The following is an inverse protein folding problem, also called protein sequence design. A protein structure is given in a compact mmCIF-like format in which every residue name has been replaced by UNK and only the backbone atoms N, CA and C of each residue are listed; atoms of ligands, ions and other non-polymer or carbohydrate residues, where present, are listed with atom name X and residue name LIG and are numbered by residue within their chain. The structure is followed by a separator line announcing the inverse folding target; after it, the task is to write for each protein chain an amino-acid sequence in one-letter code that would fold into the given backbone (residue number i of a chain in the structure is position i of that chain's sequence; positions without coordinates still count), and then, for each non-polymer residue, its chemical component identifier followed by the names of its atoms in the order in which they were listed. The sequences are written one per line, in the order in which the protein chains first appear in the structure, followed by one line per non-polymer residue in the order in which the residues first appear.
data_IF_052942744286
#
_entry.id   IF_052942744286
#
_cell.length_a   1.000
_cell.length_b   1.000
_cell.length_c   1.000
_cell.angle_alpha   90.00
_cell.angle_beta   90.00
_cell.angle_gamma   90.00
#
_symmetry.space_group_name_H-M   'P 1'
#
loop_
_entity.id
_entity.type
_entity.pdbx_description
1 polymer ?
#
# COMPACT_ATOMS: atom_id res chain seq x y z
N UNK A 1 -6.75 -28.31 8.46
CA UNK A 1 -7.20 -27.06 8.65
C UNK A 1 -8.19 -27.25 7.82
N UNK A 2 -7.89 -27.07 6.49
CA UNK A 2 -8.67 -26.53 5.38
C UNK A 2 -10.11 -28.04 5.10
N UNK A 3 -9.40 -28.76 5.22
CA UNK A 3 -10.30 -30.12 4.48
C UNK A 3 -11.32 -30.52 6.20
N UNK A 4 -11.02 -30.11 6.86
CA UNK A 4 -12.15 -29.92 8.10
C UNK A 4 -13.03 -28.88 8.10
N UNK A 5 -12.47 -28.06 7.83
CA UNK A 5 -13.45 -26.83 7.36
C UNK A 5 -14.24 -27.07 6.57
N UNK A 6 -14.33 -27.86 5.26
CA UNK A 6 -14.96 -28.44 4.12
C UNK A 6 -15.77 -29.44 4.43
N UNK A 7 -15.27 -29.97 5.34
CA UNK A 7 -16.06 -31.38 5.74
C UNK A 7 -17.62 -30.35 6.54
N UNK A 8 -17.31 -29.80 7.45
CA UNK A 8 -17.90 -29.06 7.96
C UNK A 8 -19.15 -28.07 7.33
N UNK A 9 -18.89 -27.41 6.23
CA UNK A 9 -19.62 -27.03 5.42
C UNK A 9 -20.47 -27.52 5.03
N UNK A 10 -19.79 -28.59 4.14
CA UNK A 10 -20.74 -29.56 3.31
C UNK A 10 -21.73 -30.15 4.57
N UNK A 11 -21.83 -30.53 5.67
CA UNK A 11 -22.53 -31.15 6.97
C UNK A 11 -23.58 -30.18 7.03
N UNK A 12 -23.17 -28.67 6.71
CA UNK A 12 -24.33 -27.84 7.22
C UNK A 12 -24.70 -27.15 5.98
N UNK A 13 -24.48 -27.67 4.77
CA UNK A 13 -25.44 -27.43 3.70
C UNK A 13 -26.56 -28.32 3.40
N UNK A 14 -25.91 -29.91 3.64
CA UNK A 14 -27.11 -30.74 4.02
C UNK A 14 -28.43 -30.58 5.00
N UNK A 15 -27.83 -30.10 6.35
CA UNK A 15 -28.76 -29.84 7.37
C UNK A 15 -29.77 -28.60 6.59
N UNK A 16 -29.41 -27.68 5.96
CA UNK A 16 -29.92 -26.77 5.63
C UNK A 16 -30.86 -27.30 4.25
N UNK A 17 -30.62 -28.28 3.62
CA UNK A 17 -31.58 -28.36 2.51
C UNK A 17 -32.42 -29.61 3.11
N UNK A 18 -32.19 -30.50 4.51
CA UNK A 18 -33.30 -30.90 4.58
C UNK A 18 -34.51 -30.23 5.62
N UNK A 19 -33.95 -29.11 6.52
CA UNK A 19 -34.55 -28.45 7.11
C UNK A 19 -35.71 -27.68 6.04
N UNK A 20 -35.23 -27.35 4.65
CA UNK A 20 -35.94 -26.64 3.65
C UNK A 20 -37.29 -27.65 2.60
N UNK A 21 -36.36 -28.52 3.02
CA UNK A 21 -37.85 -29.89 2.46
C UNK A 21 -38.91 -29.85 3.38
N UNK A 22 -38.20 -29.89 4.81
CA UNK A 22 -39.63 -30.19 5.52
C UNK A 22 -40.17 -28.87 6.05
N UNK A 23 -39.52 -27.54 5.38
CA UNK A 23 -40.28 -26.28 6.08
C UNK A 23 -41.09 -25.97 4.48
N UNK A 24 -40.76 -26.20 3.62
CA UNK A 24 -41.81 -26.09 2.14
C UNK A 24 -43.15 -26.90 2.77
N UNK A 25 -42.76 -28.66 2.97
CA UNK A 25 -43.58 -29.49 3.46
C UNK A 25 -45.09 -28.92 3.93
N UNK A 26 -44.48 -28.87 5.44
CA UNK A 26 -45.02 -28.58 6.61
C UNK A 26 -45.63 -27.18 7.24
N UNK A 27 -44.84 -25.83 6.37
CA UNK A 27 -45.51 -24.53 6.84
C UNK A 27 -45.73 -24.08 5.47
N UNK A 28 -47.31 -24.22 5.23
CA UNK A 28 -48.07 -23.12 4.10
C UNK A 28 -47.20 -21.84 4.25
N UNK A 29 -47.30 -21.19 5.30
CA UNK A 29 -46.96 -20.12 5.40
C UNK A 29 -45.20 -19.30 4.61
N UNK A 30 -44.63 -20.72 5.15
CA UNK A 30 -43.45 -20.42 4.48
C UNK A 30 -42.91 -20.70 3.07
N UNK A 31 -43.45 -21.68 2.34
CA UNK A 31 -43.80 -21.99 0.97
C UNK A 31 -44.02 -20.72 0.60
N UNK A 32 -45.34 -20.20 0.92
CA UNK A 32 -46.06 -18.84 0.41
C UNK A 32 -45.51 -17.53 0.21
N UNK A 33 -44.31 -17.68 1.51
CA UNK A 33 -43.55 -16.27 1.57
C UNK A 33 -41.78 -16.72 0.60
N UNK A 34 -41.69 -17.75 0.69
CA UNK A 34 -40.79 -18.29 -0.31
C UNK A 34 -40.77 -18.31 -1.53
N UNK A 35 -42.10 -18.34 -1.87
CA UNK A 35 -42.55 -17.76 -3.61
C UNK A 35 -42.82 -16.21 -3.64
N UNK A 36 -42.53 -15.65 -2.62
CA UNK A 36 -42.44 -13.99 -2.95
C UNK A 36 -40.83 -13.77 -3.12
N UNK A 37 -40.19 -14.62 -2.11
CA UNK A 37 -38.75 -13.99 -2.06
C UNK A 37 -37.94 -14.31 -3.50
N UNK A 38 -38.70 -15.15 -4.49
CA UNK A 38 -38.18 -15.11 -5.89
C UNK A 38 -37.87 -13.92 -6.67
N UNK A 39 -39.25 -12.54 -6.05
CA UNK A 39 -39.19 -11.38 -7.12
C UNK A 39 -37.73 -10.39 -6.50
N UNK A 40 -37.21 -11.37 -5.48
CA UNK A 40 -36.02 -10.29 -4.90
C UNK A 40 -34.56 -10.64 -5.14
N UNK A 41 -34.83 -11.68 -5.62
CA UNK A 41 -33.25 -12.40 -6.31
C UNK A 41 -32.69 -11.80 -7.07
N UNK A 42 -32.93 -11.05 -8.12
CA UNK A 42 -32.11 -10.16 -8.81
C UNK A 42 -31.92 -9.11 -8.43
N UNK A 43 -32.39 -7.90 -7.63
CA UNK A 43 -32.20 -7.51 -6.86
C UNK A 43 -30.75 -7.43 -5.99
N UNK A 44 -30.68 -8.60 -4.70
CA UNK A 44 -29.64 -9.65 -3.91
C UNK A 44 -28.58 -10.02 -4.87
N UNK A 45 -29.04 -10.22 -6.41
CA UNK A 45 -28.19 -10.78 -7.37
C UNK A 45 -27.35 -9.43 -7.69
N UNK A 46 -27.80 -8.32 -8.35
CA UNK A 46 -27.18 -7.09 -8.78
C UNK A 46 -26.34 -6.75 -7.18
N UNK A 47 -26.61 -6.81 -6.21
CA UNK A 47 -26.32 -6.13 -5.06
C UNK A 47 -24.69 -7.13 -4.90
N UNK A 48 -25.19 -8.77 -5.10
CA UNK A 48 -23.94 -9.44 -4.95
C UNK A 48 -22.96 -9.11 -6.05
N UNK A 49 -23.36 -8.92 -7.40
CA UNK A 49 -22.43 -8.32 -8.17
C UNK A 49 -21.70 -7.34 -8.17
N UNK A 50 -21.81 -6.39 -7.66
CA UNK A 50 -21.64 -4.82 -7.43
C UNK A 50 -20.64 -5.19 -6.41
N UNK A 51 -20.93 -5.74 -5.03
CA UNK A 51 -19.96 -6.41 -3.97
C UNK A 51 -18.62 -7.06 -4.29
N UNK A 52 -19.00 -8.29 -5.32
CA UNK A 52 -17.91 -8.65 -6.16
C UNK A 52 -16.89 -7.95 -7.28
N UNK A 53 -17.55 -7.23 -7.48
CA UNK A 53 -17.09 -6.25 -8.63
C UNK A 53 -16.21 -5.49 -7.61
N UNK A 54 -16.36 -4.50 -6.63
CA UNK A 54 -15.66 -3.44 -5.92
C UNK A 54 -14.52 -4.33 -5.20
N UNK A 55 -14.86 -6.02 -4.35
CA UNK A 55 -13.87 -6.68 -3.70
C UNK A 55 -12.79 -6.84 -5.22
N UNK A 56 -13.19 -7.44 -6.47
CA UNK A 56 -11.98 -7.98 -6.96
C UNK A 56 -11.20 -6.62 -7.92
N UNK A 57 -12.08 -5.00 -7.70
CA UNK A 57 -11.29 -4.07 -8.13
C UNK A 57 -10.19 -3.76 -7.07
N UNK A 58 -10.39 -3.64 -5.90
CA UNK A 58 -9.72 -3.76 -4.73
C UNK A 58 -8.95 -4.85 -5.09
N UNK A 59 -8.82 -5.84 -4.89
CA UNK A 59 -7.75 -6.72 -5.02
C UNK A 59 -6.80 -6.81 -6.54
N UNK A 60 -7.30 -6.18 -7.55
CA UNK A 60 -6.25 -5.77 -8.72
C UNK A 60 -5.47 -4.61 -8.06
N UNK A 61 -6.28 -3.47 -7.88
CA UNK A 61 -5.10 -2.17 -7.11
C UNK A 61 -4.55 -2.91 -5.71
N UNK A 62 -4.70 -3.33 -4.93
CA UNK A 62 -3.54 -3.76 -3.96
C UNK A 62 -2.63 -4.68 -5.34
N UNK A 63 -2.68 -5.63 -5.72
CA UNK A 63 -1.79 -5.57 -6.58
C UNK A 63 -0.71 -4.88 -7.39
N UNK A 64 -1.47 -3.85 -7.66
CA UNK A 64 -0.67 -2.73 -8.36
C UNK A 64 0.08 -1.97 -7.10
N UNK A 65 -0.41 -1.73 -5.66
CA UNK A 65 0.74 -1.68 -4.81
C UNK A 65 1.81 -2.88 -4.13
N UNK A 66 1.47 -4.14 -4.70
CA UNK A 66 2.35 -4.64 -4.13
C UNK A 66 3.41 -4.57 -4.64
N UNK A 67 3.16 -5.20 -6.32
CA UNK A 67 4.76 -5.04 -6.86
C UNK A 67 5.64 -3.72 -6.35
N UNK A 68 5.25 -2.33 -6.64
CA UNK A 68 6.46 -1.28 -6.24
C UNK A 68 7.07 -1.10 -4.67
N UNK A 69 6.17 -2.04 -3.67
CA UNK A 69 6.63 -1.92 -1.95
C UNK A 69 7.35 -3.07 -2.27
N UNK A 70 6.79 -4.40 -2.57
CA UNK A 70 7.74 -5.82 -2.68
C UNK A 70 9.12 -5.56 -2.81
N UNK A 71 9.74 -4.40 -4.19
CA UNK A 71 11.10 -4.15 -4.77
C UNK A 71 11.02 -3.20 -3.36
N UNK A 72 10.38 -1.80 -3.19
CA UNK A 72 11.29 -1.02 -2.17
C UNK A 72 11.47 -2.08 -0.72
N UNK A 73 11.02 -3.29 -0.43
CA UNK A 73 11.41 -3.74 1.14
C UNK A 73 12.50 -4.57 0.54
N UNK A 74 12.41 -5.00 -0.90
CA UNK A 74 14.12 -6.05 -1.52
C UNK A 74 15.11 -5.22 -1.51
N UNK A 75 14.82 -4.06 -1.30
CA UNK A 75 16.43 -3.21 -1.49
C UNK A 75 16.57 -2.47 -0.22
N UNK A 76 15.23 -1.96 0.35
CA UNK A 76 15.90 -1.26 1.85
C UNK A 76 15.39 -2.16 3.07
N UNK A 77 14.21 -3.23 3.08
CA UNK A 77 13.68 -3.89 3.95
C UNK A 77 12.39 -3.16 4.70
N UNK A 78 11.95 -4.47 4.71
CA UNK A 78 10.32 -4.19 5.28
C UNK A 78 9.76 -3.13 6.11
N UNK A 79 10.93 -3.21 7.42
CA UNK A 79 10.61 -2.52 8.48
C UNK A 79 10.66 -1.20 8.35
N UNK A 80 11.49 -0.50 6.61
CA UNK A 80 11.80 0.86 6.97
C UNK A 80 10.15 0.68 5.88
N UNK A 81 10.22 0.39 5.00
CA UNK A 81 8.46 0.33 4.93
C UNK A 81 7.59 0.61 5.44
N UNK A 82 7.18 -0.14 6.33
CA UNK A 82 6.33 0.20 7.55
C UNK A 82 6.51 1.56 8.68
N UNK A 83 7.93 1.88 9.02
CA UNK A 83 8.28 2.78 9.67
C UNK A 83 7.55 4.03 8.89
N UNK A 84 8.22 4.09 7.85
CA UNK A 84 7.46 5.59 6.69
C UNK A 84 6.39 5.93 6.75
N UNK A 85 5.85 4.52 6.20
CA UNK A 85 4.12 4.00 6.13
C UNK A 85 3.77 4.32 4.81
N UNK A 86 5.28 3.83 3.89
CA UNK A 86 4.69 3.99 2.40
C UNK A 86 4.04 3.34 1.70
N UNK A 87 3.39 2.10 2.05
CA UNK A 87 2.28 1.31 1.86
C UNK A 87 1.08 2.23 1.79
N UNK A 88 0.83 3.13 2.94
CA UNK A 88 -0.46 4.39 2.99
C UNK A 88 -0.14 5.35 1.59
N UNK A 89 0.74 5.29 1.24
CA UNK A 89 1.10 6.32 -0.09
C UNK A 89 0.56 6.01 -1.16
N UNK A 90 0.26 7.09 -2.12
CA UNK A 90 -0.52 7.01 -3.53
C UNK A 90 0.28 5.66 -4.40
N UNK A 91 -0.21 5.57 -5.23
CA UNK A 91 0.13 4.31 -6.37
C UNK A 91 1.42 5.25 -7.14
N UNK A 92 1.48 6.06 -7.27
CA UNK A 92 2.23 6.69 -7.96
C UNK A 92 3.28 7.17 -7.19
N UNK A 93 3.05 7.69 -5.73
CA UNK A 93 4.63 7.91 -4.99
C UNK A 93 5.48 6.01 -4.66
N UNK A 94 4.29 5.07 -4.64
CA UNK A 94 4.48 3.84 -4.48
C UNK A 94 5.54 3.28 -5.76
N UNK A 95 4.92 3.43 -6.99
CA UNK A 95 5.90 2.88 -8.77
C UNK A 95 7.10 4.08 -8.50
N UNK A 96 7.26 5.12 -7.95
CA UNK A 96 8.36 6.06 -8.18
C UNK A 96 9.42 5.33 -6.85
N UNK A 97 9.20 5.10 -5.52
CA UNK A 97 9.59 4.49 -5.03
C UNK A 97 10.26 2.77 -5.15
N UNK A 98 9.88 2.22 -5.25
CA UNK A 98 10.20 1.05 -5.98
C UNK A 98 11.56 1.34 -6.99
N UNK A 99 11.03 2.31 -7.76
CA UNK A 99 12.19 2.42 -8.70
C UNK A 99 13.36 3.54 -8.54
N UNK A 100 13.37 4.55 -7.35
CA UNK A 100 14.37 4.81 -6.43
C UNK A 100 15.19 3.52 -5.48
N UNK A 101 14.52 2.74 -5.27
CA UNK A 101 14.87 1.85 -4.39
C UNK A 101 16.09 0.90 -4.98
N UNK A 102 15.15 0.64 -6.03
CA UNK A 102 16.36 -0.28 -7.49
C UNK A 102 17.39 0.47 -7.52
N UNK A 103 17.24 1.95 -8.47
CA UNK A 103 18.43 2.37 -8.58
C UNK A 103 19.36 3.05 -7.30
N UNK A 104 18.88 3.04 -6.17
CA UNK A 104 19.77 3.17 -5.39
C UNK A 104 19.76 1.85 -4.33
N UNK A 105 20.15 0.77 -4.46
CA UNK A 105 20.05 -0.74 -3.29
C UNK A 105 20.59 -0.16 -2.14
N UNK A 106 21.38 0.09 -1.90
CA UNK A 106 22.40 0.47 -0.76
C UNK A 106 21.18 1.64 0.49
N UNK A 107 20.72 0.97 1.57
CA UNK A 107 20.13 2.07 2.37
C UNK A 107 20.97 3.45 2.89
N UNK A 108 22.24 3.04 3.37
CA UNK A 108 23.09 3.64 3.21
C UNK A 108 23.58 4.96 2.84
N UNK A 109 23.30 4.59 1.69
CA UNK A 109 23.96 5.67 0.32
C UNK A 109 22.59 6.24 0.23
N UNK A 110 21.39 5.34 -0.07
CA UNK A 110 20.18 6.38 -0.38
C UNK A 110 19.49 7.26 1.17
N UNK A 111 20.11 7.25 1.99
CA UNK A 111 19.58 8.11 2.88
C UNK A 111 20.75 8.94 3.11
N UNK A 112 21.98 9.02 2.99
CA UNK A 112 22.51 10.29 2.17
C UNK A 112 22.35 10.98 1.32
N UNK A 113 21.94 10.66 0.14
CA UNK A 113 20.85 11.52 -0.75
C UNK A 113 19.90 11.78 -0.05
N UNK A 114 19.13 11.52 0.52
CA UNK A 114 17.83 11.87 0.81
C UNK A 114 17.78 12.73 1.54
N UNK A 115 18.66 12.77 2.97
CA UNK A 115 19.18 13.65 3.81
C UNK A 115 19.65 14.77 3.18
N UNK A 116 20.37 15.09 2.38
CA UNK A 116 20.68 16.14 1.57
C UNK A 116 19.49 16.95 0.50
N UNK A 117 18.68 16.30 0.14
CA UNK A 117 17.27 16.66 -0.68
C UNK A 117 16.21 17.09 0.55
N UNK A 118 16.26 16.76 1.68
CA UNK A 118 15.33 17.10 3.12
C UNK A 118 15.85 18.14 3.48
N UNK A 119 17.31 18.18 3.65
CA UNK A 119 18.52 19.31 4.63
C UNK A 119 17.93 20.44 3.64
N UNK A 120 18.09 20.29 2.25
CA UNK A 120 17.52 21.75 1.38
C UNK A 120 15.99 21.92 1.82
N UNK A 121 15.20 21.24 1.91
CA UNK A 121 13.62 21.78 2.21
C UNK A 121 13.53 22.28 3.52
N UNK A 122 14.31 21.72 4.64
CA UNK A 122 14.26 21.91 6.26
C UNK A 122 14.43 23.53 5.87
N UNK A 123 15.75 24.18 5.15
CA UNK A 123 15.93 25.56 4.88
C UNK A 123 15.07 26.01 4.38
N UNK A 124 14.08 25.42 3.66
CA UNK A 124 12.84 26.15 3.25
C UNK A 124 11.46 26.19 4.18
N UNK A 125 11.66 26.02 5.22
CA UNK A 125 10.67 26.05 6.02
C UNK A 125 9.48 24.07 6.44
N UNK A 126 10.17 23.09 5.82
CA UNK A 126 9.59 21.83 5.94
C UNK A 126 9.82 21.86 7.60
N UNK A 127 8.33 20.78 8.06
CA UNK A 127 8.44 20.86 9.24
C UNK A 127 8.77 18.88 8.99
N UNK A 128 9.26 18.84 11.26
CA UNK A 128 9.60 17.17 10.92
C UNK A 128 8.19 16.65 10.76
N UNK A 129 8.03 15.02 10.14
CA UNK A 129 7.58 14.53 9.72
C UNK A 129 8.06 13.03 10.33
N UNK A 130 6.89 12.02 10.69
CA UNK A 130 7.28 10.59 10.41
C UNK A 130 7.81 10.27 8.96
N UNK A 131 7.13 11.06 7.93
CA UNK A 131 7.56 10.56 6.21
C UNK A 131 8.07 11.53 5.95
N UNK A 132 9.25 12.41 6.02
CA UNK A 132 9.31 13.59 5.34
C UNK A 132 10.12 13.97 3.84
N UNK A 133 9.88 12.15 3.26
CA UNK A 133 10.47 11.76 1.96
C UNK A 133 8.83 12.01 1.25
N UNK A 134 9.07 13.28 -0.02
CA UNK A 134 8.12 13.75 -1.08
C UNK A 134 8.35 12.51 -2.36
N UNK A 135 7.76 13.00 -3.03
CA UNK A 135 7.82 11.98 -4.60
C UNK A 135 8.69 12.74 -4.86
N UNK A 136 8.81 14.26 -5.17
CA UNK A 136 9.96 14.78 -6.14
C UNK A 136 11.26 14.34 -5.36
N UNK A 137 11.62 14.11 -4.01
CA UNK A 137 12.51 13.67 -3.40
C UNK A 137 13.30 12.12 -3.89
N UNK A 138 12.09 11.20 -4.36
CA UNK A 138 12.58 9.54 -4.85
C UNK A 138 12.76 10.11 -6.05
N UNK A 139 11.82 10.67 -7.02
CA UNK A 139 12.18 11.26 -8.85
C UNK A 139 13.41 11.61 -8.50
N UNK A 140 13.98 12.68 -7.36
CA UNK A 140 15.69 12.90 -7.94
C UNK A 140 16.25 12.17 -7.34
N UNK A 141 16.39 10.95 -6.66
CA UNK A 141 17.00 9.88 -6.14
C UNK A 141 17.12 9.60 -7.09
N UNK A 142 16.07 8.79 -7.80
CA UNK A 142 15.88 7.89 -9.17
C UNK A 142 17.25 8.70 -10.13
N UNK A 143 17.35 9.96 -10.49
CA UNK A 143 18.44 10.42 -10.82
C UNK A 143 19.81 10.08 -11.01
N UNK A 144 20.13 10.51 -9.57
CA UNK A 144 21.02 10.21 -8.46
C UNK A 144 21.88 8.99 -8.72
N UNK A 145 22.03 8.29 -9.85
CA UNK A 145 22.67 6.85 -9.74
C UNK A 145 23.94 6.91 -8.73
N UNK A 146 25.03 7.45 -8.79
CA UNK A 146 26.14 7.53 -8.49
C UNK A 146 26.49 8.36 -7.17
N UNK A 147 28.02 8.04 -6.35
CA UNK A 147 28.41 9.05 -5.39
C UNK A 147 29.02 10.42 -5.71
N UNK A 148 28.48 11.24 -6.96
CA UNK A 148 28.80 12.66 -7.14
C UNK A 148 27.78 13.39 -6.65
N UNK A 149 27.87 14.80 -6.90
CA UNK A 149 26.97 15.94 -6.59
C UNK A 149 25.78 15.77 -7.66
N UNK A 150 24.69 15.45 -6.86
CA UNK A 150 23.69 15.49 -7.88
C UNK A 150 23.26 17.59 -8.22
N UNK A 151 23.09 17.36 -9.86
CA UNK A 151 22.52 18.97 -10.58
C UNK A 151 20.72 18.57 -11.14
N UNK A 152 20.18 19.52 -10.12
CA UNK A 152 18.94 19.52 -11.00
C UNK A 152 19.03 20.71 -11.89
N UNK A 153 18.75 20.59 -13.25
CA UNK A 153 18.73 21.65 -14.35
C UNK A 153 17.57 22.65 -14.39
N UNK A 154 17.45 23.53 -14.99
CA UNK A 154 16.26 24.78 -15.15
C UNK A 154 15.96 25.42 -14.03
N UNK A 155 14.33 26.07 -14.56
CA UNK A 155 13.79 27.37 -13.66
C UNK A 155 13.90 27.12 -11.82
N UNK A 156 13.83 26.16 -11.26
CA UNK A 156 14.31 25.65 -9.95
C UNK A 156 15.19 25.05 -9.87
N UNK A 157 16.40 24.90 -10.63
CA UNK A 157 17.88 24.13 -10.41
C UNK A 157 18.49 24.59 -9.40
N UNK A 158 19.09 23.15 -8.68
CA UNK A 158 19.85 23.20 -7.50
C UNK A 158 20.67 22.30 -7.98
N UNK A 159 22.06 22.27 -6.80
CA UNK A 159 23.08 21.32 -6.84
C UNK A 159 23.38 20.52 -5.31
N UNK A 160 23.16 19.49 -4.92
CA UNK A 160 23.80 18.60 -3.78
C UNK A 160 24.65 18.17 -3.51
N UNK A 161 25.38 18.09 -2.60
CA UNK A 161 26.56 17.08 -2.45
C UNK A 161 26.83 15.78 -1.35
N UNK A 162 27.49 14.61 -2.60
CA UNK A 162 27.32 13.22 -1.71
C UNK A 162 28.14 13.36 -0.39
N UNK A 163 26.95 14.06 0.55
CA UNK A 163 28.09 14.36 1.80
C UNK A 163 27.23 13.49 2.53
N UNK A 164 27.60 13.04 4.05
CA UNK A 164 26.50 12.80 5.14
C UNK A 164 26.40 14.31 5.68
N UNK A 165 25.31 14.78 6.35
CA UNK A 165 24.62 15.51 7.23
C UNK A 165 25.21 15.71 8.49
N UNK A 166 26.41 16.60 9.41
CA UNK A 166 26.54 16.76 10.41
C UNK A 166 25.66 17.44 11.61
N UNK A 167 25.16 18.33 11.02
CA UNK A 167 24.42 19.46 11.62
C UNK A 167 22.88 19.64 11.54
N UNK A 168 22.62 19.43 12.01
CA UNK A 168 21.16 19.66 12.08
C UNK A 168 20.51 20.66 12.53
N UNK A 169 19.48 21.31 11.87
CA UNK A 169 18.34 23.09 12.43
C UNK A 169 18.11 22.19 13.77
N UNK A 170 17.85 23.75 14.70
CA UNK A 170 17.41 23.18 16.21
C UNK A 170 16.06 22.38 15.76
N UNK A 171 15.45 21.47 16.23
CA UNK A 171 14.16 20.59 16.34
C UNK A 171 14.17 19.57 15.50
N UNK A 172 15.45 19.37 14.63
CA UNK A 172 15.29 18.14 14.22
C UNK A 172 16.90 16.99 14.40
N UNK A 173 16.10 15.55 14.36
CA UNK A 173 16.97 14.82 14.87
C UNK A 173 16.85 13.34 14.02
N UNK A 174 17.82 12.49 13.69
CA UNK A 174 17.62 11.56 12.84
C UNK A 174 16.89 10.49 13.41
N UNK A 175 16.43 9.75 13.11
CA UNK A 175 15.65 8.93 13.12
C UNK A 175 16.59 7.33 13.17
N UNK A 176 15.50 6.44 13.66
CA UNK A 176 16.32 5.14 13.90
C UNK A 176 17.25 4.46 12.63
N UNK A 177 16.51 4.98 11.20
CA UNK A 177 17.05 4.33 10.05
C UNK A 177 17.50 5.98 9.20
N UNK A 178 18.08 6.57 10.07
CA UNK A 178 19.01 7.68 9.50
C UNK A 178 18.56 9.30 9.05
N UNK A 179 17.11 8.94 8.80
CA UNK A 179 16.04 10.21 8.33
C UNK A 179 16.46 11.21 9.16
N UNK A 180 16.58 12.45 8.54
CA UNK A 180 16.09 13.81 9.18
C UNK A 180 14.80 14.18 9.65
#
# INVERSE_FOLDING_TARGET
MRDKLLERQTELEWLFSCIEEVMEEECPQYKEAKSSWSNNRDEDAKQWERFVGVAKSGAEQRKEYLAPLTRASGFWSIEKVQHYGWAFMSLGYCKVLGTAASRNPSWEEAVVKLNQLLFRRIAKGLRASINPVIRNDLEHLCDWRDTSDFTKTGKNGFTVQYKPISNLPEGYTFDRYGLI
#
